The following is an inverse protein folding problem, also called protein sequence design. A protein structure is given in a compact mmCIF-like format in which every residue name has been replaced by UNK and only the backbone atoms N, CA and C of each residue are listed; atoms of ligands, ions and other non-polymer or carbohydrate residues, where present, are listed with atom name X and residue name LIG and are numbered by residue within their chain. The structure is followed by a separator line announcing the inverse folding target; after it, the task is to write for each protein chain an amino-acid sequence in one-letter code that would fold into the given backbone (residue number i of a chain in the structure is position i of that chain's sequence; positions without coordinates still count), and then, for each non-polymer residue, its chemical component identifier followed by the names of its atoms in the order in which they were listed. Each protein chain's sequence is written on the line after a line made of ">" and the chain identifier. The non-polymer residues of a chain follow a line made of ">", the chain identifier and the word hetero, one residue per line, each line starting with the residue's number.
data_IF_020853991590
#
_entry.id   IF_020853991590
#
_cell.length_a   1.000
_cell.length_b   1.000
_cell.length_c   1.000
_cell.angle_alpha   90.00
_cell.angle_beta   90.00
_cell.angle_gamma   90.00
#
_symmetry.space_group_name_H-M   'P 1'
#
loop_
_entity.id
_entity.type
_entity.pdbx_description
1 polymer ?
#
# COMPACT_ATOMS: atom_id res chain seq x y z
N UNK A 1 -4.17 42.54 -48.09
CA UNK A 1 -4.64 40.96 -48.34
C UNK A 1 -4.81 40.86 -47.21
N UNK A 2 -5.89 40.01 -46.67
CA UNK A 2 -6.65 39.65 -45.76
C UNK A 2 -6.87 38.39 -45.96
N UNK A 3 -6.64 37.30 -44.66
CA UNK A 3 -7.34 36.00 -44.45
C UNK A 3 -7.07 35.96 -42.93
N UNK A 4 -8.07 36.53 -42.18
CA UNK A 4 -9.48 35.88 -41.50
C UNK A 4 -9.29 34.96 -40.45
N UNK A 5 -8.86 35.69 -39.45
CA UNK A 5 -9.55 35.48 -37.92
C UNK A 5 -11.32 35.01 -37.75
N UNK A 6 -11.69 34.21 -38.27
CA UNK A 6 -13.23 34.33 -38.30
C UNK A 6 -13.51 32.99 -37.86
N UNK A 7 -13.46 32.32 -36.90
CA UNK A 7 -14.04 30.95 -36.67
C UNK A 7 -14.69 31.11 -35.18
N UNK A 8 -14.71 31.97 -34.67
CA UNK A 8 -14.61 32.08 -32.94
C UNK A 8 -16.12 33.28 -32.63
N UNK A 9 -16.17 34.15 -33.64
CA UNK A 9 -17.50 35.32 -32.81
C UNK A 9 -18.17 35.65 -33.82
N UNK A 10 -18.95 34.71 -34.18
CA UNK A 10 -20.51 34.80 -35.27
C UNK A 10 -21.28 33.73 -33.71
N UNK A 11 -22.36 34.05 -33.72
CA UNK A 11 -23.77 33.27 -32.95
C UNK A 11 -23.72 33.72 -31.64
N UNK A 12 -24.27 34.99 -31.12
CA UNK A 12 -25.04 35.82 -30.32
C UNK A 12 -26.25 36.06 -30.89
N UNK A 13 -27.18 35.39 -30.33
CA UNK A 13 -28.41 35.23 -30.41
C UNK A 13 -29.21 34.48 -31.42
N UNK A 14 -30.20 33.50 -29.90
CA UNK A 14 -31.22 32.58 -30.29
C UNK A 14 -31.07 31.47 -31.56
N UNK A 15 -30.88 30.31 -31.02
CA UNK A 15 -31.44 28.77 -31.11
C UNK A 15 -31.27 27.59 -30.49
N UNK A 16 -32.39 26.51 -30.11
CA UNK A 16 -32.28 25.75 -29.35
C UNK A 16 -31.58 24.57 -30.14
N UNK A 17 -30.76 24.76 -30.86
CA UNK A 17 -30.31 23.47 -32.11
C UNK A 17 -28.23 23.16 -32.74
N UNK A 18 -28.09 23.86 -31.18
CA UNK A 18 -26.09 23.91 -31.25
C UNK A 18 -25.70 22.34 -30.97
N UNK A 19 -26.54 21.74 -30.54
CA UNK A 19 -25.76 20.28 -29.64
C UNK A 19 -25.30 19.57 -31.07
N UNK A 20 -25.90 19.81 -32.10
CA UNK A 20 -25.67 18.17 -33.08
C UNK A 20 -24.30 18.94 -34.06
N UNK A 21 -23.68 20.01 -34.01
CA UNK A 21 -22.27 20.89 -34.63
C UNK A 21 -21.11 19.83 -33.63
N UNK A 22 -21.01 19.94 -32.45
CA UNK A 22 -19.95 19.53 -31.64
C UNK A 22 -20.10 17.92 -31.62
N UNK A 23 -21.11 17.05 -31.56
CA UNK A 23 -20.72 15.74 -31.88
C UNK A 23 -20.45 15.29 -33.04
N UNK A 24 -19.74 16.08 -33.77
CA UNK A 24 -19.13 15.48 -34.96
C UNK A 24 -17.62 16.04 -35.17
N UNK A 25 -17.48 16.84 -34.07
CA UNK A 25 -15.96 17.25 -34.11
C UNK A 25 -15.01 16.13 -33.66
N UNK A 26 -13.69 16.29 -34.08
CA UNK A 26 -12.54 15.08 -34.00
C UNK A 26 -12.02 15.71 -32.25
N UNK A 27 -11.68 14.74 -32.09
CA UNK A 27 -10.61 14.98 -30.50
C UNK A 27 -10.02 16.04 -30.26
N UNK A 28 -9.46 16.46 -31.05
CA UNK A 28 -8.29 17.56 -31.59
C UNK A 28 -8.93 18.78 -31.70
N UNK A 29 -10.15 18.61 -32.41
CA UNK A 29 -10.75 20.46 -32.46
C UNK A 29 -11.66 20.48 -31.12
N UNK A 30 -12.19 19.72 -30.47
CA UNK A 30 -12.71 19.54 -28.96
C UNK A 30 -11.73 20.18 -27.92
N UNK A 31 -10.44 19.68 -27.84
CA UNK A 31 -9.71 19.94 -27.49
C UNK A 31 -8.94 21.35 -27.71
N UNK A 32 -9.16 21.58 -28.52
CA UNK A 32 -8.51 22.96 -29.09
C UNK A 32 -9.85 24.32 -28.76
N UNK A 33 -11.04 23.76 -28.31
CA UNK A 33 -12.48 24.33 -28.09
C UNK A 33 -11.70 24.85 -26.59
N UNK A 34 -11.41 23.83 -25.53
CA UNK A 34 -11.03 23.63 -24.20
C UNK A 34 -9.86 24.41 -24.11
N UNK A 35 -9.50 24.73 -24.98
CA UNK A 35 -7.89 25.41 -24.72
C UNK A 35 -8.11 26.81 -24.80
N UNK A 36 -9.54 27.59 -25.59
CA UNK A 36 -9.67 28.66 -25.98
C UNK A 36 -10.31 29.46 -24.03
N UNK A 37 -9.75 30.60 -24.05
CA UNK A 37 -10.21 31.60 -23.18
C UNK A 37 -11.45 31.88 -22.81
N UNK A 38 -12.10 31.94 -23.77
CA UNK A 38 -13.83 32.68 -24.29
C UNK A 38 -14.35 31.12 -23.73
N UNK A 39 -14.03 30.01 -23.55
CA UNK A 39 -14.91 28.84 -23.42
C UNK A 39 -15.51 28.45 -21.83
N UNK A 40 -16.92 28.86 -21.84
CA UNK A 40 -17.38 28.89 -20.61
C UNK A 40 -17.22 27.91 -19.76
N UNK A 41 -17.36 27.85 -18.24
CA UNK A 41 -17.20 26.79 -17.38
C UNK A 41 -18.01 25.24 -17.63
N UNK A 42 -19.13 25.78 -17.78
CA UNK A 42 -20.31 25.05 -18.87
C UNK A 42 -19.80 24.02 -19.71
N UNK A 43 -19.51 24.69 -20.57
CA UNK A 43 -18.92 23.93 -22.20
C UNK A 43 -17.85 22.52 -21.55
N UNK A 44 -17.05 23.79 -20.78
CA UNK A 44 -15.48 22.89 -20.78
C UNK A 44 -16.09 21.70 -20.31
N UNK A 45 -17.51 21.91 -19.25
CA UNK A 45 -17.76 20.18 -18.80
C UNK A 45 -18.08 19.18 -19.87
N UNK A 46 -18.89 20.05 -20.89
CA UNK A 46 -19.56 19.13 -21.73
C UNK A 46 -18.09 18.77 -22.69
N UNK A 47 -17.63 19.94 -23.10
CA UNK A 47 -16.50 18.78 -24.25
C UNK A 47 -15.98 17.80 -22.96
N UNK A 48 -15.52 17.75 -22.09
CA UNK A 48 -14.59 16.67 -21.35
C UNK A 48 -15.32 15.24 -21.42
N UNK A 49 -16.48 15.77 -20.66
CA UNK A 49 -17.91 14.53 -21.02
C UNK A 49 -17.68 14.08 -22.05
N UNK A 50 -17.80 14.65 -23.34
CA UNK A 50 -17.60 14.04 -24.83
C UNK A 50 -16.21 13.73 -24.91
N UNK A 51 -15.26 13.73 -24.85
CA UNK A 51 -14.18 13.75 -24.65
C UNK A 51 -14.15 11.82 -23.67
N UNK A 52 -14.65 11.88 -23.00
CA UNK A 52 -14.47 10.93 -22.33
C UNK A 52 -15.42 9.56 -22.83
N UNK A 53 -16.68 10.11 -23.29
CA UNK A 53 -17.49 9.12 -24.31
C UNK A 53 -16.46 8.60 -24.97
N UNK A 54 -16.14 9.58 -26.46
CA UNK A 54 -15.23 9.14 -27.56
C UNK A 54 -14.16 8.18 -27.22
N UNK A 55 -13.61 8.25 -26.04
CA UNK A 55 -12.28 7.30 -25.96
C UNK A 55 -12.65 6.59 -24.90
N UNK A 56 -13.72 5.99 -24.71
CA UNK A 56 -14.27 4.90 -23.49
C UNK A 56 -13.60 3.38 -24.37
N UNK A 57 -13.96 3.36 -25.48
CA UNK A 57 -13.63 2.22 -26.22
C UNK A 57 -11.83 1.49 -25.73
N UNK A 58 -10.94 2.95 -26.01
CA UNK A 58 -9.35 3.01 -25.68
C UNK A 58 -9.09 3.00 -23.98
N UNK A 59 -9.83 3.12 -23.32
CA UNK A 59 -9.44 2.68 -22.31
C UNK A 59 -9.93 1.23 -22.06
N UNK A 60 -11.32 0.58 -22.21
CA UNK A 60 -11.12 -0.61 -22.19
C UNK A 60 -9.97 -1.38 -22.73
N UNK A 61 -9.60 -1.01 -23.89
CA UNK A 61 -8.36 -1.57 -24.42
C UNK A 61 -6.77 -1.61 -23.73
N UNK A 62 -6.72 -0.33 -23.29
CA UNK A 62 -5.35 -0.07 -22.00
C UNK A 62 -5.96 -1.16 -21.05
N UNK A 63 -6.96 -1.01 -20.10
CA UNK A 63 -7.06 -1.97 -19.06
C UNK A 63 -7.09 -3.54 -19.26
N UNK A 64 -7.58 -4.07 -20.41
CA UNK A 64 -7.78 -5.52 -20.39
C UNK A 64 -6.46 -5.86 -20.91
N UNK A 65 -5.19 -5.17 -21.05
CA UNK A 65 -3.95 -5.47 -20.93
C UNK A 65 -3.24 -5.91 -19.79
N UNK A 66 -4.15 -5.27 -18.52
CA UNK A 66 -3.81 -5.70 -17.13
C UNK A 66 -4.59 -6.54 -16.53
N UNK A 67 -5.93 -7.37 -16.91
CA UNK A 67 -6.43 -8.50 -16.62
C UNK A 67 -5.78 -9.63 -16.06
N UNK A 68 -6.20 -9.87 -15.00
CA UNK A 68 -5.93 -11.29 -13.95
C UNK A 68 -4.73 -10.63 -13.26
N UNK A 69 -4.04 -9.61 -13.04
CA UNK A 69 -2.92 -9.13 -12.26
C UNK A 69 -3.51 -8.65 -10.85
N UNK A 70 -4.28 -9.06 -10.41
CA UNK A 70 -4.81 -9.11 -8.78
C UNK A 70 -6.17 -8.11 -8.69
N UNK A 71 -5.94 -6.46 -9.55
CA UNK A 71 -6.65 -5.56 -9.26
C UNK A 71 -8.02 -6.40 -9.79
N UNK A 72 -9.61 -5.11 -9.15
CA UNK A 72 -10.64 -5.54 -9.67
C UNK A 72 -10.38 -4.53 -11.00
N UNK A 73 -11.50 -5.05 -11.95
CA UNK A 73 -11.29 -4.62 -13.57
C UNK A 73 -11.92 -2.89 -13.76
N UNK A 74 -12.64 -2.55 -12.45
CA UNK A 74 -13.80 -1.37 -12.19
C UNK A 74 -12.29 -0.50 -11.59
N UNK A 75 -11.25 -0.78 -11.37
CA UNK A 75 -10.41 0.41 -10.43
C UNK A 75 -9.65 0.32 -11.70
N UNK A 76 -9.62 -0.51 -12.14
CA UNK A 76 -8.04 -0.26 -13.60
C UNK A 76 -8.78 0.81 -14.59
N UNK A 77 -10.19 0.47 -14.73
CA UNK A 77 -10.99 1.46 -15.65
C UNK A 77 -10.79 3.09 -15.13
N UNK A 78 -10.89 3.11 -13.51
CA UNK A 78 -11.03 4.65 -12.84
C UNK A 78 -9.35 4.70 -12.77
N UNK A 79 -8.47 4.10 -13.02
CA UNK A 79 -6.96 4.57 -13.01
C UNK A 79 -6.87 5.28 -14.47
N UNK A 80 -7.26 4.89 -15.29
CA UNK A 80 -7.36 4.87 -16.99
C UNK A 80 -7.74 6.00 -17.10
N UNK A 81 -8.96 6.01 -16.72
CA UNK A 81 -9.71 7.60 -16.59
C UNK A 81 -9.55 8.82 -16.03
N UNK A 82 -8.87 8.44 -14.97
CA UNK A 82 -7.48 9.73 -14.39
C UNK A 82 -6.64 9.77 -15.20
N UNK A 83 -6.05 9.08 -15.90
CA UNK A 83 -4.97 9.23 -17.08
C UNK A 83 -5.71 9.97 -18.44
N UNK A 84 -6.49 9.68 -18.55
CA UNK A 84 -7.35 10.26 -19.80
C UNK A 84 -7.28 11.53 -19.24
N UNK A 85 -8.06 12.34 -18.09
CA UNK A 85 -8.54 13.03 -17.82
C UNK A 85 -6.87 14.25 -17.78
N UNK A 86 -6.19 13.32 -17.37
CA UNK A 86 -4.38 14.24 -17.33
C UNK A 86 -4.04 14.22 -18.47
N UNK A 87 -4.49 13.49 -19.96
CA UNK A 87 -3.96 13.92 -21.13
C UNK A 87 -4.93 14.63 -21.38
N UNK A 88 -6.04 14.85 -21.28
CA UNK A 88 -7.19 16.16 -21.66
C UNK A 88 -6.13 17.28 -21.48
N UNK A 89 -6.22 17.25 -19.91
CA UNK A 89 -4.89 18.35 -19.44
C UNK A 89 -3.95 19.31 -20.05
N UNK A 90 -3.23 18.27 -20.62
CA UNK A 90 -1.83 18.25 -20.91
C UNK A 90 -1.60 18.09 -22.06
N UNK A 91 -2.42 17.91 -23.40
CA UNK A 91 -1.95 17.53 -24.36
C UNK A 91 -2.17 19.35 -24.75
N UNK A 92 -1.37 19.47 -25.83
CA UNK A 92 -0.46 20.34 -26.94
C UNK A 92 -0.98 19.95 -28.44
N UNK A 93 -1.97 20.44 -29.16
CA UNK A 93 -2.53 20.75 -30.09
C UNK A 93 -1.67 21.17 -31.47
N UNK A 94 -0.73 21.59 -30.81
CA UNK A 94 0.55 22.64 -31.67
C UNK A 94 1.87 21.74 -32.22
N UNK A 95 1.94 20.49 -31.17
CA UNK A 95 2.68 19.63 -31.10
C UNK A 95 2.72 18.49 -32.65
N UNK A 96 1.46 18.63 -33.11
CA UNK A 96 1.63 17.43 -34.34
C UNK A 96 1.24 16.37 -34.17
N UNK A 97 1.45 15.84 -32.99
CA UNK A 97 0.52 14.16 -32.80
C UNK A 97 -0.41 14.38 -32.47
N UNK A 98 -0.86 12.76 -32.57
CA UNK A 98 -2.15 12.47 -32.46
C UNK A 98 -2.57 11.78 -31.23
N UNK A 99 -3.82 12.78 -30.42
CA UNK A 99 -4.25 12.74 -29.71
C UNK A 99 -4.34 11.48 -28.36
N UNK A 100 -4.69 10.14 -29.47
CA UNK A 100 -5.04 9.36 -29.12
C UNK A 100 -3.71 8.55 -28.63
N UNK A 101 -2.83 8.79 -29.42
CA UNK A 101 -1.20 8.27 -28.70
C UNK A 101 -1.20 8.49 -27.88
N UNK A 102 -0.97 9.74 -27.35
CA UNK A 102 -0.79 10.69 -26.41
C UNK A 102 -1.36 10.39 -25.10
N UNK A 103 -2.82 10.10 -25.00
CA UNK A 103 -3.90 9.48 -24.30
C UNK A 103 -3.74 8.49 -23.84
N UNK A 104 -3.05 7.34 -24.47
CA UNK A 104 -2.45 5.50 -24.22
C UNK A 104 -1.44 5.87 -23.59
N UNK A 105 -0.11 6.46 -23.80
CA UNK A 105 1.03 6.94 -22.72
C UNK A 105 0.80 7.00 -21.70
N UNK A 106 -0.35 8.27 -21.33
CA UNK A 106 -0.64 8.74 -19.95
C UNK A 106 -1.34 7.75 -19.69
N UNK A 107 -2.77 7.17 -19.90
CA UNK A 107 -3.60 5.89 -19.07
C UNK A 107 -2.72 5.21 -18.86
N UNK A 108 -1.29 4.44 -19.89
CA UNK A 108 -1.05 2.66 -19.18
C UNK A 108 -0.26 3.12 -18.13
N UNK A 109 0.23 4.85 -17.94
CA UNK A 109 0.83 5.12 -16.79
C UNK A 109 0.54 5.58 -15.91
N UNK A 110 -1.25 6.14 -15.72
CA UNK A 110 -1.66 5.85 -14.53
C UNK A 110 -2.33 4.55 -13.94
N UNK A 111 -2.11 3.19 -15.01
CA UNK A 111 -2.70 2.39 -14.77
C UNK A 111 -1.90 1.61 -13.84
N UNK A 112 -0.03 1.73 -14.51
CA UNK A 112 0.95 0.91 -13.82
C UNK A 112 0.85 1.81 -12.45
N UNK A 113 0.83 3.15 -12.46
CA UNK A 113 1.34 3.73 -11.02
C UNK A 113 0.07 3.03 -10.06
N UNK A 114 -1.65 3.34 -10.34
CA UNK A 114 -2.32 2.67 -9.69
C UNK A 114 -1.73 0.97 -9.06
N UNK A 115 -1.40 0.47 -9.89
CA UNK A 115 -0.44 -1.39 -9.45
C UNK A 115 0.52 -0.83 -8.06
N UNK A 116 1.10 0.41 -8.13
CA UNK A 116 2.49 0.46 -7.64
C UNK A 116 1.84 0.71 -6.07
N UNK A 117 0.94 1.91 -6.04
CA UNK A 117 0.81 3.00 -5.23
C UNK A 117 -0.50 2.01 -4.14
N UNK A 118 -0.95 1.22 -4.76
CA UNK A 118 -2.33 0.39 -3.98
C UNK A 118 -2.22 -0.80 -4.31
N UNK A 119 -1.75 -1.63 -4.70
CA UNK A 119 -1.71 -3.28 -4.72
C UNK A 119 -1.12 -4.15 -3.99
N UNK A 120 0.18 -3.33 -3.23
CA UNK A 120 1.09 -3.67 -2.14
C UNK A 120 0.25 -3.91 -0.83
N UNK A 121 0.70 -5.25 -0.50
CA UNK A 121 -0.33 -5.64 0.64
C UNK A 121 0.50 -5.09 1.86
N UNK A 122 2.08 -4.89 2.23
CA UNK A 122 2.83 -4.03 2.47
C UNK A 122 3.26 -3.07 2.08
N UNK A 123 3.40 -2.00 2.33
CA UNK A 123 3.87 -0.60 2.35
C UNK A 123 5.62 -0.38 2.41
N UNK A 124 5.87 -0.91 1.75
CA UNK A 124 7.31 -0.89 0.94
C UNK A 124 7.92 0.20 0.41
N UNK A 125 9.15 1.00 0.99
CA UNK A 125 9.42 2.50 0.59
C UNK A 125 9.82 1.66 -1.59
N UNK A 126 10.36 2.95 -1.97
CA UNK A 126 10.08 3.13 -3.20
C UNK A 126 11.03 3.02 -4.16
N UNK A 127 11.87 2.40 -3.82
CA UNK A 127 13.46 2.11 -4.43
C UNK A 127 13.36 0.51 -4.29
N UNK A 128 13.03 -0.43 -3.29
CA UNK A 128 12.12 -1.98 -3.57
C UNK A 128 11.25 -1.91 -4.60
N UNK A 129 10.32 -1.02 -4.99
CA UNK A 129 9.34 -1.36 -5.36
C UNK A 129 9.93 -1.34 -6.99
N UNK A 130 10.53 -0.42 -7.25
CA UNK A 130 11.03 -0.04 -8.22
C UNK A 130 12.17 -1.37 -9.05
N UNK A 131 12.84 -1.59 -7.91
CA UNK A 131 13.62 -2.74 -7.97
C UNK A 131 13.05 -4.07 -8.68
N UNK A 132 12.07 -4.62 -8.39
CA UNK A 132 11.24 -5.81 -8.81
C UNK A 132 10.79 -6.21 -9.86
N UNK A 133 10.31 -4.73 -10.67
CA UNK A 133 10.44 -4.89 -11.73
C UNK A 133 11.98 -5.34 -12.81
N UNK A 134 13.33 -4.74 -12.21
CA UNK A 134 13.87 -5.20 -12.79
C UNK A 134 14.77 -6.38 -12.31
N UNK A 135 14.35 -6.96 -11.14
CA UNK A 135 14.53 -8.26 -10.89
C UNK A 135 13.52 -9.00 -11.64
N UNK A 136 12.85 -8.95 -11.58
CA UNK A 136 11.91 -9.92 -12.49
C UNK A 136 12.50 -10.11 -13.87
N UNK A 137 12.72 -8.37 -14.84
CA UNK A 137 13.64 -8.90 -15.84
C UNK A 137 15.12 -9.55 -15.92
N UNK A 138 15.69 -9.14 -15.04
CA UNK A 138 16.54 -10.31 -14.74
C UNK A 138 16.53 -11.56 -15.15
N UNK A 139 15.46 -11.69 -13.71
CA UNK A 139 15.51 -13.19 -13.24
C UNK A 139 15.22 -14.04 -14.85
N UNK A 140 14.04 -13.31 -15.46
CA UNK A 140 13.43 -14.29 -16.75
C UNK A 140 14.38 -14.44 -17.79
N UNK A 141 15.54 -13.09 -17.63
CA UNK A 141 16.61 -13.32 -18.66
C UNK A 141 17.84 -14.11 -18.55
N UNK A 142 17.78 -14.14 -17.33
CA UNK A 142 19.31 -15.35 -16.52
C UNK A 142 18.74 -16.77 -16.58
N UNK A 143 17.34 -16.59 -16.61
CA UNK A 143 16.42 -18.54 -16.49
C UNK A 143 16.78 -18.91 -17.93
N UNK A 144 16.55 -17.92 -19.19
CA UNK A 144 16.40 -18.03 -20.38
C UNK A 144 18.73 -18.54 -20.90
N UNK A 145 18.83 -17.73 -19.92
CA UNK A 145 20.04 -17.57 -20.47
C UNK A 145 21.12 -19.14 -19.74
N UNK A 146 20.69 -19.30 -18.94
CA UNK A 146 21.55 -20.26 -17.39
C UNK A 146 20.76 -21.75 -18.17
N UNK A 147 19.68 -22.00 -18.04
CA UNK A 147 18.46 -22.92 -18.23
C UNK A 147 18.14 -23.54 -17.03
N UNK A 148 18.56 -22.60 -15.70
CA UNK A 148 17.93 -22.76 -14.83
C UNK A 148 17.81 -21.27 -13.68
N UNK A 149 16.56 -21.25 -12.68
CA UNK A 149 16.55 -20.73 -11.81
C UNK A 149 17.86 -19.89 -11.16
N UNK A 150 18.03 -18.12 -11.73
CA UNK A 150 19.51 -17.89 -11.00
C UNK A 150 19.51 -18.02 -9.26
N UNK A 151 20.76 -17.54 -9.21
CA UNK A 151 20.71 -17.67 -7.68
C UNK A 151 20.96 -15.96 -7.48
N UNK A 152 21.10 -15.53 -5.96
CA UNK A 152 21.30 -13.86 -5.62
C UNK A 152 22.71 -13.37 -5.98
N UNK A 153 23.53 -14.55 -5.96
CA UNK A 153 25.16 -13.72 -7.18
C UNK A 153 24.62 -13.39 -7.95
N UNK A 154 24.31 -14.61 -9.18
CA UNK A 154 23.89 -13.78 -10.59
C UNK A 154 23.16 -12.77 -10.91
N UNK A 155 22.11 -12.76 -10.07
CA UNK A 155 20.98 -11.93 -9.80
C UNK A 155 21.71 -10.17 -9.33
N UNK A 156 23.05 -10.37 -8.51
CA UNK A 156 23.35 -9.40 -7.90
C UNK A 156 24.71 -8.56 -9.24
N UNK A 157 25.11 -9.85 -9.56
CA UNK A 157 26.10 -9.37 -10.37
C UNK A 157 25.44 -9.13 -11.94
N UNK A 158 24.56 -9.59 -12.47
CA UNK A 158 23.53 -8.50 -13.58
C UNK A 158 22.91 -7.26 -13.38
N UNK A 159 22.74 -7.08 -11.66
CA UNK A 159 22.13 -6.20 -11.97
C UNK A 159 22.79 -4.60 -11.33
N UNK A 160 24.07 -5.05 -10.98
CA UNK A 160 24.67 -4.10 -10.32
C UNK A 160 24.76 -3.81 -8.98
N UNK A 161 24.10 -4.62 -8.17
CA UNK A 161 24.18 -4.45 -6.50
C UNK A 161 24.20 -5.26 -5.43
N UNK A 162 24.57 -5.42 -4.67
CA UNK A 162 24.92 -6.24 -3.71
C UNK A 162 24.20 -7.42 -3.15
N UNK A 163 24.34 -8.34 -2.79
CA UNK A 163 23.80 -9.59 -2.65
C UNK A 163 22.60 -9.12 -1.23
N UNK A 164 22.65 -8.56 -0.56
CA UNK A 164 21.74 -8.25 0.41
C UNK A 164 20.74 -7.12 0.17
N UNK A 165 20.81 -6.52 -0.81
CA UNK A 165 19.77 -5.53 -2.05
C UNK A 165 19.18 -6.58 -2.45
N UNK A 166 19.84 -7.92 -3.04
CA UNK A 166 19.04 -8.93 -4.16
C UNK A 166 18.08 -9.40 -2.81
N UNK A 167 18.54 -9.57 -1.67
CA UNK A 167 17.89 -10.77 -0.82
C UNK A 167 16.85 -9.35 -0.33
N UNK A 168 16.56 -8.55 0.12
CA UNK A 168 15.70 -7.05 0.31
C UNK A 168 14.83 -7.03 -0.65
N UNK A 169 14.99 -7.14 -1.67
CA UNK A 169 14.79 -6.65 -3.22
C UNK A 169 13.42 -7.81 -3.18
N UNK A 170 13.79 -9.29 -3.44
CA UNK A 170 13.28 -10.62 -3.20
C UNK A 170 12.03 -10.82 -1.58
N UNK A 171 12.80 -10.16 -0.85
CA UNK A 171 12.26 -9.95 0.20
C UNK A 171 10.61 -9.00 0.14
N UNK A 172 10.90 -7.91 -0.36
CA UNK A 172 10.03 -7.04 -0.35
C UNK A 172 9.42 -7.29 -1.92
N UNK A 173 9.83 -8.33 -2.59
CA UNK A 173 8.50 -8.53 -3.57
C UNK A 173 7.72 -9.37 -3.24
N UNK A 174 7.48 -10.34 -2.07
CA UNK A 174 7.24 -11.24 -1.52
C UNK A 174 5.79 -10.23 -0.30
N UNK A 175 6.16 -9.54 -0.45
CA UNK A 175 5.40 -8.14 0.46
C UNK A 175 3.82 -7.63 -0.44
N UNK A 176 4.51 -7.57 -1.79
CA UNK A 176 3.61 -7.76 -2.92
C UNK A 176 1.98 -7.84 -3.03
N UNK A 177 1.88 -9.73 -2.65
CA UNK A 177 0.88 -10.62 -2.72
C UNK A 177 1.33 -11.21 -1.66
N UNK A 178 0.50 -11.03 -0.54
CA UNK A 178 0.31 -11.64 0.90
C UNK A 178 -0.47 -13.12 0.75
N UNK A 179 -0.39 -14.32 0.62
CA UNK A 179 -1.16 -15.44 1.07
C UNK A 179 -2.30 -15.00 1.79
N UNK A 180 -3.35 -15.45 1.75
CA UNK A 180 -5.00 -15.33 2.38
C UNK A 180 -4.59 -16.58 3.46
N UNK A 181 -4.85 -16.21 4.49
CA UNK A 181 -5.06 -17.07 5.95
C UNK A 181 -6.27 -18.23 5.40
N UNK A 182 -7.21 -17.61 4.75
CA UNK A 182 -8.17 -18.28 4.41
C UNK A 182 -7.99 -19.41 3.24
N UNK A 183 -6.67 -19.65 2.86
CA UNK A 183 -6.41 -20.19 1.13
C UNK A 183 -6.69 -21.87 1.95
N UNK A 184 -7.01 -22.65 1.04
CA UNK A 184 -7.02 -23.96 1.05
C UNK A 184 -5.87 -24.58 0.84
N UNK A 185 -5.83 -25.27 1.81
CA UNK A 185 -4.29 -26.63 2.27
C UNK A 185 -4.42 -27.85 1.23
N UNK A 186 -4.72 -28.07 0.19
CA UNK A 186 -5.29 -29.15 -0.70
C UNK A 186 -6.78 -29.17 -1.37
N UNK A 187 -6.95 -30.04 -1.78
CA UNK A 187 -7.64 -30.32 -2.89
C UNK A 187 -8.95 -30.85 -2.15
N UNK A 188 -10.05 -30.66 -1.87
CA UNK A 188 -11.87 -30.65 -1.09
C UNK A 188 -12.49 -29.86 -0.83
N UNK A 189 -13.12 -30.27 -0.55
CA UNK A 189 -14.22 -29.67 0.20
C UNK A 189 -14.60 -29.28 1.73
N UNK A 190 -13.48 -30.47 2.34
CA UNK A 190 -13.32 -29.39 3.47
C UNK A 190 -11.62 -29.36 3.87
N UNK A 191 -10.84 -28.85 2.64
CA UNK A 191 -9.53 -28.72 2.72
C UNK A 191 -9.39 -27.54 4.07
N UNK A 192 -8.82 -28.03 4.90
CA UNK A 192 -7.89 -27.09 5.85
C UNK A 192 -7.64 -25.55 5.42
N UNK A 193 -7.60 -24.32 5.87
CA UNK A 193 -7.31 -23.43 5.56
C UNK A 193 -6.03 -22.98 6.19
N UNK A 194 -4.50 -21.94 5.49
CA UNK A 194 -3.63 -22.09 5.87
C UNK A 194 -3.39 -21.40 7.53
N UNK A 195 -4.91 -20.70 7.65
CA UNK A 195 -4.57 -20.05 9.12
C UNK A 195 -4.94 -21.30 10.14
N UNK A 196 -5.33 -22.68 9.95
CA UNK A 196 -5.30 -23.40 10.89
C UNK A 196 -3.89 -24.54 10.91
N UNK A 197 -2.77 -23.82 10.05
CA UNK A 197 -1.29 -24.95 10.31
C UNK A 197 -0.68 -23.33 11.44
N UNK A 198 -0.97 -22.06 11.68
CA UNK A 198 -0.54 -21.02 12.37
C UNK A 198 -0.52 -21.22 13.45
N UNK A 199 0.61 -21.92 14.64
CA UNK A 199 0.16 -21.91 16.16
C UNK A 199 -0.22 -20.78 16.59
N UNK A 200 -1.08 -20.92 17.23
CA UNK A 200 -1.40 -19.57 18.08
C UNK A 200 -0.50 -19.83 19.34
N UNK A 201 -0.07 -18.39 19.69
CA UNK A 201 0.71 -18.27 21.23
C UNK A 201 -0.57 -17.96 21.91
N UNK A 202 -0.54 -19.29 23.02
CA UNK A 202 -1.65 -19.45 23.98
C UNK A 202 -1.10 -18.52 25.23
N UNK A 203 -1.42 -17.34 25.25
CA UNK A 203 -0.85 -16.19 25.87
C UNK A 203 -1.42 -16.94 27.60
N UNK A 204 -2.63 -17.03 27.35
CA UNK A 204 -3.25 -17.66 29.02
C UNK A 204 -2.28 -19.04 29.55
N UNK A 205 -1.78 -19.68 29.00
CA UNK A 205 -0.78 -20.93 29.16
C UNK A 205 0.38 -20.33 29.69
N UNK A 206 1.14 -19.58 28.72
CA UNK A 206 2.31 -18.17 29.40
C UNK A 206 1.66 -17.55 30.34
N UNK A 207 0.51 -16.98 30.93
CA UNK A 207 0.28 -16.18 32.12
C UNK A 207 0.12 -17.05 33.06
N UNK A 208 -0.35 -18.35 32.59
CA UNK A 208 -0.68 -19.61 33.76
C UNK A 208 0.68 -20.03 34.78
N UNK A 209 1.62 -20.60 33.41
CA UNK A 209 2.96 -20.90 33.43
C UNK A 209 3.77 -19.77 34.39
N UNK A 210 3.63 -18.51 34.27
CA UNK A 210 4.36 -17.45 35.28
C UNK A 210 3.81 -17.69 36.49
N UNK A 211 2.40 -17.16 36.47
CA UNK A 211 1.89 -17.08 37.86
C UNK A 211 2.63 -18.59 38.61
N UNK A 212 2.39 -19.61 38.15
CA UNK A 212 2.51 -21.06 38.74
C UNK A 212 4.61 -21.22 38.96
N UNK A 213 4.80 -20.33 38.40
CA UNK A 213 6.45 -20.57 38.49
C UNK A 213 6.84 -19.38 39.60
N UNK A 214 5.83 -18.29 39.66
CA UNK A 214 6.25 -16.73 40.81
C UNK A 214 5.62 -17.40 42.19
N UNK A 215 4.82 -18.19 42.35
CA UNK A 215 3.70 -17.78 43.60
C UNK A 215 4.42 -18.91 44.49
N UNK A 216 5.24 -20.09 44.36
CA UNK A 216 5.80 -20.47 45.80
C UNK A 216 7.07 -19.55 45.59
N UNK A 217 7.88 -19.10 45.15
CA UNK A 217 8.97 -17.82 45.06
C UNK A 217 8.29 -16.96 46.69
N UNK A 218 7.04 -16.47 45.66
CA UNK A 218 6.01 -14.87 46.84
C UNK A 218 5.96 -15.85 48.36
N UNK A 219 5.47 -17.30 48.13
CA UNK A 219 5.24 -17.84 49.79
C UNK A 219 6.00 -17.90 50.34
N UNK A 220 6.93 -18.31 49.71
CA UNK A 220 8.91 -17.87 50.53
C UNK A 220 9.57 -16.84 51.18
N UNK A 221 8.61 -15.51 50.89
CA UNK A 221 9.60 -14.80 51.12
C UNK A 221 8.90 -14.13 52.48
N UNK A 222 9.99 -13.89 53.48
CA UNK A 222 9.62 -12.87 54.62
C UNK A 222 8.46 -12.21 54.73
N UNK A 223 7.42 -12.42 55.95
CA UNK A 223 6.12 -11.72 55.67
C UNK A 223 6.28 -10.35 55.34
N UNK A 224 7.23 -9.52 56.26
CA UNK A 224 7.06 -8.23 56.08
C UNK A 224 7.21 -8.02 54.30
N UNK A 225 8.20 -8.62 53.35
CA UNK A 225 8.87 -8.61 52.37
C UNK A 225 7.32 -8.77 51.36
N UNK A 226 6.98 -9.77 51.76
CA UNK A 226 5.95 -10.39 50.69
C UNK A 226 4.49 -9.42 50.93
N UNK A 227 4.26 -8.65 52.21
CA UNK A 227 3.29 -7.65 52.44
C UNK A 227 3.12 -6.69 51.86
N UNK A 228 4.57 -6.22 51.94
CA UNK A 228 5.45 -4.90 51.05
C UNK A 228 4.86 -5.40 49.51
N UNK A 229 5.37 -6.27 49.27
CA UNK A 229 5.32 -6.81 47.55
C UNK A 229 3.49 -7.00 47.13
N UNK A 230 2.97 -7.27 47.47
CA UNK A 230 1.65 -7.50 47.42
C UNK A 230 0.70 -6.31 47.59
N UNK A 231 1.32 -5.49 48.72
CA UNK A 231 0.44 -4.13 48.34
C UNK A 231 1.04 -3.26 47.28
N UNK A 232 2.20 -3.23 47.08
CA UNK A 232 2.83 -2.52 45.43
C UNK A 232 1.95 -3.23 43.95
N UNK A 233 1.96 -4.22 43.85
CA UNK A 233 1.67 -4.69 43.38
C UNK A 233 0.08 -5.50 43.00
N UNK A 234 -0.16 -5.81 43.92
CA UNK A 234 -1.88 -6.76 44.08
C UNK A 234 -2.87 -5.29 44.57
N UNK A 235 -2.28 -4.25 45.71
CA UNK A 235 -2.95 -3.56 46.02
C UNK A 235 -2.71 -1.96 45.62
N UNK A 236 -2.30 -2.03 44.43
CA UNK A 236 -1.77 -0.81 43.58
C UNK A 236 -1.45 0.38 44.50
N UNK A 237 -0.99 0.23 45.72
CA UNK A 237 -0.35 1.40 46.50
C UNK A 237 1.14 1.78 46.03
N UNK A 238 1.26 3.02 46.13
CA UNK A 238 2.42 4.08 45.94
C UNK A 238 3.88 3.12 46.87
N UNK A 239 4.72 3.36 47.11
CA UNK A 239 5.61 3.15 47.69
C UNK A 239 6.21 4.70 48.83
N UNK A 240 5.55 6.10 49.06
CA UNK A 240 4.87 6.72 50.10
C UNK A 240 3.45 6.55 50.49
N UNK A 241 2.83 5.72 50.15
CA UNK A 241 1.82 5.27 50.91
C UNK A 241 2.22 3.84 51.53
N UNK A 242 2.64 2.69 51.18
CA UNK A 242 3.07 1.69 51.84
C UNK A 242 4.36 2.35 53.06
N UNK A 243 4.87 3.11 52.52
CA UNK A 243 6.05 3.58 53.83
C UNK A 243 5.45 4.51 54.69
N UNK A 244 4.15 5.29 54.75
CA UNK A 244 3.31 5.68 55.76
C UNK A 244 2.56 4.40 56.34
N UNK A 245 2.01 3.12 55.98
CA UNK A 245 1.33 2.19 56.85
C UNK A 245 2.40 1.46 57.42
N UNK A 246 4.04 1.29 57.06
CA UNK A 246 4.89 0.69 57.51
C UNK A 246 5.69 1.75 58.69
N UNK A 247 5.41 2.71 58.86
CA UNK A 247 6.32 3.81 59.64
C UNK A 247 7.97 3.95 59.05
N UNK A 248 7.97 3.79 57.35
CA UNK A 248 9.31 3.76 57.11
C UNK A 248 9.64 4.39 56.06
N UNK A 249 11.03 4.69 56.22
CA UNK A 249 11.16 6.05 54.68
C UNK A 249 10.27 5.37 52.73
N UNK A 250 10.38 6.09 52.14
CA UNK A 250 9.68 5.68 51.11
C UNK A 250 11.06 4.95 50.18
N UNK A 251 12.54 5.53 50.42
CA UNK A 251 13.31 5.07 50.16
C UNK A 251 13.69 3.79 50.67
N UNK A 252 13.56 3.30 51.78
CA UNK A 252 13.73 1.79 52.59
C UNK A 252 12.41 0.62 51.65
N UNK A 253 11.66 1.41 51.14
CA UNK A 253 10.14 0.48 50.82
C UNK A 253 10.83 0.15 48.93
N UNK A 254 11.84 1.62 48.22
CA UNK A 254 12.35 1.17 47.22
C UNK A 254 13.42 0.14 46.91
N UNK A 255 13.83 0.32 48.57
CA UNK A 255 15.41 -0.84 48.82
C UNK A 255 14.80 -2.86 48.86
N UNK A 256 13.91 -2.61 49.48
CA UNK A 256 13.32 -3.63 49.94
C UNK A 256 12.63 -4.32 48.74
N UNK A 257 12.20 -3.48 48.02
CA UNK A 257 11.13 -3.97 46.26
C UNK A 257 12.04 -4.39 45.74
N UNK A 258 13.24 -3.90 45.71
CA UNK A 258 14.46 -4.25 44.53
C UNK A 258 14.90 -5.30 44.85
N UNK A 259 15.43 -5.24 46.06
CA UNK A 259 15.75 -6.51 46.64
C UNK A 259 14.90 -8.27 46.71
N UNK A 260 13.99 -7.81 46.68
CA UNK A 260 12.63 -8.95 46.54
C UNK A 260 12.80 -9.35 44.87
N UNK A 261 12.62 -8.19 44.47
CA UNK A 261 12.36 -8.43 42.55
C UNK A 261 13.76 -9.19 42.10
N UNK A 262 14.99 -8.89 42.44
CA UNK A 262 15.95 -9.35 42.28
C UNK A 262 16.14 -11.25 43.19
N UNK A 263 15.96 -10.38 44.46
CA UNK A 263 15.61 -12.34 44.39
C UNK A 263 14.89 -13.60 43.56
N UNK A 264 13.62 -12.82 43.64
CA UNK A 264 12.83 -13.27 42.67
C UNK A 264 13.21 -13.94 41.39
N UNK A 265 13.52 -12.55 40.41
CA UNK A 265 14.25 -12.97 38.83
C UNK A 265 15.71 -13.81 39.48
N UNK A 266 16.78 -14.20 40.35
CA UNK A 266 17.60 -15.16 40.19
C UNK A 266 16.85 -16.60 40.13
N UNK A 267 15.54 -16.90 42.04
CA UNK A 267 14.94 -18.07 41.43
C UNK A 267 14.45 -18.02 40.53
N UNK A 268 13.68 -17.69 39.52
CA UNK A 268 13.44 -18.21 38.47
C UNK A 268 14.42 -18.64 37.22
N UNK A 269 15.69 -17.87 37.01
CA UNK A 269 16.68 -18.38 36.80
C UNK A 269 17.57 -19.57 36.67
N UNK A 270 17.61 -20.21 37.80
CA UNK A 270 18.30 -21.09 38.55
C UNK A 270 17.26 -22.16 38.10
#
# INVERSE_FOLDING_TARGET
>A
MSMDGAACTAWSQHMPVLNLSREQLTAEELLTCLADPETSDMEAVRIRERLVEMHEGLVADVTRRYRYRGEPMEDLRQAAYVGLMKAVNGFDPDLGHDFRGYAMITMMGEVKRHFRDRTWAVRVPRVYQERRIELNKASAELTQTLGHAPTVAELAEKLGISEEDVLLSLEASTAYSALSLDAPVGDGEDSAELSDFLPAQDESLNTLLDRHAVKPLIDALPVRERTILLMRFYGNMTQSEIAKEFGISQMHVSRILRAVLTKLRTALTD
#
